data_IF_545668218771
#
_entry.id   IF_545668218771
#
_cell.length_a   1.000
_cell.length_b   1.000
_cell.length_c   1.000
_cell.angle_alpha   90.00
_cell.angle_beta   90.00
_cell.angle_gamma   90.00
#
_symmetry.space_group_name_H-M   'P 1'
#
loop_
_entity.id
_entity.type
_entity.pdbx_description
1 polymer ?
#
# COMPACT_ATOMS: atom_id res chain seq x y z
N UNK A 1 20.05 -8.24 -20.94
CA UNK A 1 18.67 -7.91 -19.86
C UNK A 1 17.40 -8.71 -20.26
N UNK A 2 16.91 -8.97 -19.08
CA UNK A 2 15.56 -9.62 -18.81
C UNK A 2 14.69 -9.24 -18.60
N UNK A 3 13.74 -8.70 -19.72
CA UNK A 3 12.84 -8.14 -19.69
C UNK A 3 11.55 -8.85 -18.29
N UNK A 4 11.08 -8.73 -17.41
CA UNK A 4 9.87 -9.36 -16.53
C UNK A 4 8.84 -9.77 -17.40
N UNK A 5 8.58 -10.49 -17.38
CA UNK A 5 7.54 -11.38 -18.06
C UNK A 5 5.71 -11.21 -17.41
N UNK A 6 4.96 -10.02 -18.08
CA UNK A 6 3.84 -9.48 -17.60
C UNK A 6 2.69 -11.28 -17.49
N UNK A 7 1.75 -11.52 -16.50
CA UNK A 7 1.14 -12.28 -17.05
C UNK A 7 -0.07 -11.89 -17.82
N UNK A 8 -0.19 -11.01 -18.41
CA UNK A 8 -0.87 -10.65 -19.83
C UNK A 8 -0.41 -11.07 -21.32
N UNK A 9 0.95 -11.47 -20.91
CA UNK A 9 1.77 -12.57 -22.15
C UNK A 9 1.22 -14.13 -22.36
N UNK A 10 0.50 -14.21 -20.87
CA UNK A 10 0.69 -15.93 -20.98
C UNK A 10 -0.16 -16.43 -21.79
N UNK A 11 0.09 -17.10 -22.82
CA UNK A 11 -0.87 -17.83 -24.14
C UNK A 11 -2.05 -18.80 -23.33
N UNK A 12 -3.32 -18.27 -24.21
CA UNK A 12 -4.30 -18.99 -23.52
C UNK A 12 -4.45 -20.24 -23.23
N UNK A 13 -3.77 -21.30 -23.85
CA UNK A 13 -2.92 -22.64 -24.01
C UNK A 13 -2.48 -23.12 -22.97
N UNK A 14 -1.93 -22.25 -21.76
CA UNK A 14 -1.09 -22.40 -20.82
C UNK A 14 -1.35 -21.50 -19.63
N UNK A 15 -2.98 -20.76 -19.72
CA UNK A 15 -3.71 -20.30 -18.50
C UNK A 15 -4.63 -21.58 -18.13
N UNK A 16 -4.97 -22.59 -18.90
CA UNK A 16 -6.05 -23.83 -18.54
C UNK A 16 -5.34 -24.53 -17.24
N UNK A 17 -3.56 -24.47 -17.64
CA UNK A 17 -3.12 -25.82 -16.76
C UNK A 17 -2.20 -24.93 -15.58
N UNK A 18 -2.66 -23.84 -15.07
CA UNK A 18 -2.08 -23.08 -13.98
C UNK A 18 -3.17 -23.57 -12.86
N UNK A 19 -2.32 -23.59 -11.63
CA UNK A 19 -3.17 -23.79 -10.68
C UNK A 19 -4.16 -22.35 -10.22
N UNK A 20 -4.85 -22.58 -9.87
CA UNK A 20 -5.90 -21.17 -9.57
C UNK A 20 -4.86 -20.46 -8.29
N UNK A 21 -4.46 -19.41 -8.33
CA UNK A 21 -3.59 -18.38 -7.59
C UNK A 21 -5.25 -17.87 -6.79
N UNK A 22 -5.22 -18.12 -5.41
CA UNK A 22 -6.27 -17.10 -4.47
C UNK A 22 -6.21 -15.28 -5.87
N UNK A 23 -7.73 -15.03 -5.28
CA UNK A 23 -7.46 -13.91 -6.05
C UNK A 23 -7.67 -12.84 -4.63
N UNK A 24 -6.46 -12.30 -5.27
CA UNK A 24 -6.20 -10.99 -4.56
C UNK A 24 -7.31 -9.65 -4.66
N UNK A 25 -7.86 -9.32 -3.54
CA UNK A 25 -9.10 -8.45 -3.79
C UNK A 25 -8.29 -7.17 -3.18
N UNK A 26 -8.79 -6.17 -3.92
CA UNK A 26 -8.38 -4.90 -3.59
C UNK A 26 -9.29 -3.59 -3.37
N UNK A 27 -9.47 -3.07 -2.11
CA UNK A 27 -10.30 -1.87 -1.84
C UNK A 27 -9.53 -0.55 -1.68
N UNK A 28 -10.34 0.60 -2.59
CA UNK A 28 -9.96 1.72 -1.98
C UNK A 28 -10.76 2.03 -1.10
N UNK A 29 -10.09 2.84 0.00
CA UNK A 29 -10.94 4.04 0.94
C UNK A 29 -10.73 5.37 0.37
N UNK A 30 -10.99 6.21 0.22
CA UNK A 30 -10.84 7.56 0.20
C UNK A 30 -11.51 8.47 1.54
N UNK A 31 -11.21 8.67 2.01
CA UNK A 31 -11.67 10.30 3.56
C UNK A 31 -12.32 11.32 2.52
N UNK A 32 -13.24 11.65 2.84
CA UNK A 32 -13.80 12.65 2.57
C UNK A 32 -13.45 14.09 2.51
N UNK A 33 -13.08 13.90 3.70
CA UNK A 33 -12.20 15.62 4.45
C UNK A 33 -10.64 15.63 4.94
N UNK A 34 -9.93 14.60 4.21
CA UNK A 34 -8.62 14.32 4.27
C UNK A 34 -8.36 13.85 5.94
N UNK A 35 -7.24 13.23 6.44
CA UNK A 35 -6.85 13.15 7.37
C UNK A 35 -6.12 14.41 8.10
N UNK A 36 -6.00 14.21 9.77
CA UNK A 36 -5.38 15.20 10.16
C UNK A 36 -3.70 14.91 10.24
N UNK A 37 -3.15 15.26 9.48
CA UNK A 37 -2.01 15.33 8.64
C UNK A 37 -0.76 14.98 10.19
N UNK A 38 -0.51 16.27 10.85
CA UNK A 38 0.41 16.25 12.05
C UNK A 38 0.13 14.74 13.21
N UNK A 39 -1.04 13.93 13.13
CA UNK A 39 -1.23 12.46 13.77
C UNK A 39 -1.47 11.57 12.95
N UNK A 40 -1.28 11.54 11.66
CA UNK A 40 -1.32 10.31 10.95
C UNK A 40 -0.11 10.02 10.05
N UNK A 41 0.50 11.01 9.47
CA UNK A 41 1.61 10.64 8.70
C UNK A 41 2.87 11.09 10.05
N UNK A 42 3.88 9.59 9.66
CA UNK A 42 5.21 9.68 10.72
C UNK A 42 6.03 10.70 10.34
N UNK A 43 7.46 11.27 11.23
CA UNK A 43 8.38 11.87 10.67
C UNK A 43 9.42 11.81 9.50
N UNK A 44 9.42 12.42 8.73
CA UNK A 44 9.91 12.53 7.25
C UNK A 44 11.44 11.76 7.09
N UNK A 45 11.81 11.76 8.95
CA UNK A 45 13.20 11.49 8.63
C UNK A 45 13.49 10.02 8.83
N UNK A 46 11.94 9.59 9.37
CA UNK A 46 11.74 8.16 9.70
C UNK A 46 11.35 7.33 8.33
N UNK A 47 12.61 7.07 7.41
CA UNK A 47 12.27 6.14 6.22
C UNK A 47 12.09 4.53 6.49
N UNK A 48 11.44 3.75 6.09
CA UNK A 48 11.72 2.20 5.83
C UNK A 48 10.67 1.81 6.66
N UNK A 49 10.86 0.73 7.12
CA UNK A 49 9.84 -0.33 8.05
C UNK A 49 9.66 0.24 9.93
N UNK A 50 10.70 0.68 10.05
CA UNK A 50 11.23 1.18 11.53
C UNK A 50 10.42 2.39 12.21
N UNK A 51 9.59 3.50 11.44
CA UNK A 51 8.91 4.70 11.48
C UNK A 51 8.07 4.04 12.98
N UNK A 52 8.06 5.15 13.64
CA UNK A 52 7.34 4.96 14.68
C UNK A 52 5.61 5.63 14.55
N UNK A 53 4.97 4.84 15.28
CA UNK A 53 3.36 4.55 15.07
C UNK A 53 2.63 6.21 15.19
N UNK A 54 2.11 6.80 14.37
CA UNK A 54 1.72 8.24 14.90
C UNK A 54 -0.07 7.52 15.94
N UNK A 55 -0.49 8.39 16.31
CA UNK A 55 -0.99 8.71 17.07
C UNK A 55 -2.36 8.37 16.73
N UNK A 56 -2.62 8.57 15.45
CA UNK A 56 -4.26 8.39 14.94
C UNK A 56 -4.44 6.38 14.49
N UNK A 57 -2.68 6.38 14.42
CA UNK A 57 -2.88 4.38 13.82
C UNK A 57 -2.81 3.85 15.35
N UNK A 58 -2.26 4.23 16.45
CA UNK A 58 -1.87 3.63 17.15
C UNK A 58 -3.24 2.24 17.59
N UNK A 59 -4.32 2.20 17.05
CA UNK A 59 -5.58 0.90 17.22
C UNK A 59 -4.85 -0.02 16.08
N UNK A 60 -3.81 0.37 15.24
CA UNK A 60 -3.27 -0.89 13.94
C UNK A 60 -2.04 -1.17 14.42
N UNK A 61 -1.31 -0.88 15.50
CA UNK A 61 -0.22 -1.51 16.30
C UNK A 61 -0.14 -2.85 16.05
N UNK A 62 -1.20 -3.51 16.20
CA UNK A 62 -1.15 -5.06 15.77
C UNK A 62 -0.86 -5.61 14.98
N UNK A 63 -1.10 -4.78 13.83
CA UNK A 63 -0.96 -5.05 11.89
C UNK A 63 0.54 -4.70 11.80
N UNK A 64 1.60 -4.11 12.58
CA UNK A 64 2.43 -2.83 11.95
C UNK A 64 3.05 -3.72 11.07
N UNK A 65 3.45 -5.22 10.97
CA UNK A 65 4.23 -5.69 9.84
C UNK A 65 2.97 -6.02 8.13
N UNK A 66 1.81 -5.43 8.64
CA UNK A 66 0.79 -5.85 7.71
C UNK A 66 0.70 -4.51 7.19
N UNK A 67 1.03 -2.81 7.51
CA UNK A 67 0.47 -1.90 6.49
C UNK A 67 2.07 -1.29 5.99
N UNK A 68 1.65 -0.27 5.58
CA UNK A 68 2.85 0.83 5.06
C UNK A 68 1.71 2.24 4.82
N UNK A 69 2.71 3.46 5.47
CA UNK A 69 1.62 4.40 5.32
C UNK A 69 2.76 5.25 4.05
N UNK A 70 2.29 5.28 3.23
CA UNK A 70 2.96 6.53 1.98
C UNK A 70 2.60 7.99 2.58
N UNK A 71 3.34 9.12 2.42
CA UNK A 71 3.13 10.33 2.46
C UNK A 71 3.66 11.05 0.55
N UNK A 72 3.64 12.42 0.74
CA UNK A 72 3.58 13.19 0.22
C UNK A 72 3.21 12.67 -1.66
N UNK A 73 1.98 12.02 -1.68
CA UNK A 73 1.24 11.59 -2.80
C UNK A 73 -0.06 12.66 -3.34
N UNK A 74 0.59 13.87 -2.54
CA UNK A 74 -0.07 15.22 -3.26
C UNK A 74 0.98 16.52 -3.36
N UNK A 75 0.51 17.26 -3.69
CA UNK A 75 1.41 18.65 -4.01
C UNK A 75 1.37 19.38 -2.72
N UNK A 76 1.01 19.03 -1.44
CA UNK A 76 1.24 19.60 -0.21
C UNK A 76 0.27 21.23 0.03
N UNK A 77 -0.67 21.14 -0.78
CA UNK A 77 -1.39 22.33 -0.53
C UNK A 77 -3.05 21.45 0.30
N UNK A 78 -3.27 20.31 -0.19
CA UNK A 78 -4.45 19.55 0.45
C UNK A 78 -4.16 18.26 0.65
N UNK A 79 -4.41 18.42 2.05
CA UNK A 79 -4.42 16.91 2.72
C UNK A 79 -5.41 15.78 2.56
#
# INVERSE_FOLDING_TARGET
>A
MSLPLLEAMIPVGRAATQKSKPIKRFVCLSNNYGVYQKAFFPDPTQTGKSYDIPETLKALKKHREDFTIFQNLDHGFTG
#
